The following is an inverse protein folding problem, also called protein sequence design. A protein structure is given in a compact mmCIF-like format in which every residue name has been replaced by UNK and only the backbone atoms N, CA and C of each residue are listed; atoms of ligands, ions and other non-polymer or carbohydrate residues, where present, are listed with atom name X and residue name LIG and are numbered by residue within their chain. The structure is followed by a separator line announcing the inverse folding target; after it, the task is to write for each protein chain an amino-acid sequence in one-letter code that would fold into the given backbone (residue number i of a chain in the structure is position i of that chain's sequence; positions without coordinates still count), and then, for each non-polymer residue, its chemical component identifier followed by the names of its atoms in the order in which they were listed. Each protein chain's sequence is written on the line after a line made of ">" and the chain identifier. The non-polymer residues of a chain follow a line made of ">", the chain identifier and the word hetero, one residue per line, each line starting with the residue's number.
data_IF_450139565414
#
_entry.id   IF_450139565414
#
_cell.length_a   1.000
_cell.length_b   1.000
_cell.length_c   1.000
_cell.angle_alpha   90.00
_cell.angle_beta   90.00
_cell.angle_gamma   90.00
#
_symmetry.space_group_name_H-M   'P 1'
#
loop_
_entity.id
_entity.type
_entity.pdbx_description
1 polymer ?
#
# COMPACT_ATOMS: atom_id res chain seq x y z
N UNK A 1 -24.94 -19.14 59.69
CA UNK A 1 -24.23 -17.62 59.35
C UNK A 1 -23.08 -17.88 58.51
N UNK A 2 -23.22 -16.43 57.76
CA UNK A 2 -21.87 -16.40 57.30
C UNK A 2 -20.36 -16.64 57.74
N UNK A 3 -19.70 -17.10 57.60
CA UNK A 3 -18.18 -16.76 58.27
C UNK A 3 -17.80 -15.29 58.75
N UNK A 4 -17.40 -15.03 59.88
CA UNK A 4 -16.84 -13.09 60.08
C UNK A 4 -15.29 -13.35 59.42
N UNK A 5 -15.98 -12.25 58.20
CA UNK A 5 -14.68 -12.21 57.26
C UNK A 5 -13.47 -11.16 58.71
N UNK A 6 -12.41 -12.01 58.63
CA UNK A 6 -11.41 -11.49 59.35
C UNK A 6 -10.90 -10.10 58.94
N UNK A 7 -10.50 -9.07 59.56
CA UNK A 7 -10.03 -7.92 58.88
C UNK A 7 -9.07 -8.30 57.96
N UNK A 8 -8.48 -9.20 58.75
CA UNK A 8 -6.75 -10.00 57.63
C UNK A 8 -7.45 -10.55 56.47
N UNK A 9 -8.67 -11.56 56.72
CA UNK A 9 -9.15 -11.93 55.05
C UNK A 9 -9.26 -10.70 53.96
N UNK A 10 -10.12 -10.15 54.85
CA UNK A 10 -10.94 -9.01 53.74
C UNK A 10 -9.76 -8.07 53.22
N UNK A 11 -8.21 -7.90 54.01
CA UNK A 11 -6.91 -7.25 53.78
C UNK A 11 -6.45 -7.79 52.43
N UNK A 12 -6.54 -9.13 52.83
CA UNK A 12 -5.28 -9.76 51.83
C UNK A 12 -6.37 -10.53 50.34
N UNK A 13 -7.75 -10.53 50.72
CA UNK A 13 -8.77 -10.54 48.84
C UNK A 13 -9.02 -9.10 48.87
N UNK A 14 -8.51 -8.17 48.82
CA UNK A 14 -8.82 -6.92 48.22
C UNK A 14 -7.61 -6.83 47.46
N UNK A 15 -6.19 -7.17 48.22
CA UNK A 15 -5.12 -7.05 47.66
C UNK A 15 -4.98 -7.79 46.09
N UNK A 16 -5.60 -9.35 46.54
CA UNK A 16 -5.36 -10.17 45.50
C UNK A 16 -6.37 -9.73 43.95
N UNK A 17 -7.64 -8.99 44.70
CA UNK A 17 -8.14 -8.64 43.46
C UNK A 17 -7.66 -7.44 42.72
N UNK A 18 -7.32 -6.61 43.67
CA UNK A 18 -6.49 -5.40 42.84
C UNK A 18 -5.24 -6.42 41.99
N UNK A 19 -4.04 -6.94 42.70
CA UNK A 19 -3.35 -7.78 41.74
C UNK A 19 -3.84 -8.43 40.58
N UNK A 20 -4.58 -8.57 40.07
CA UNK A 20 -5.00 -9.64 39.25
C UNK A 20 -5.96 -8.64 38.32
N UNK A 21 -6.67 -7.37 39.17
CA UNK A 21 -7.16 -6.30 38.12
C UNK A 21 -5.94 -5.60 37.55
N UNK A 22 -4.98 -5.60 38.12
CA UNK A 22 -3.93 -5.00 37.41
C UNK A 22 -3.14 -5.73 36.07
N UNK A 23 -3.16 -6.78 36.80
CA UNK A 23 -2.30 -8.10 35.86
C UNK A 23 -3.11 -7.83 34.54
N UNK A 24 -4.64 -8.16 34.86
CA UNK A 24 -5.59 -8.30 33.38
C UNK A 24 -5.74 -7.00 32.68
N UNK A 25 -5.44 -6.07 33.19
CA UNK A 25 -5.41 -4.92 32.43
C UNK A 25 -3.43 -5.01 31.68
N UNK A 26 -2.59 -5.03 32.48
CA UNK A 26 -1.16 -5.05 31.80
C UNK A 26 -0.91 -5.74 31.14
N UNK A 27 -0.92 -7.20 31.01
CA UNK A 27 -1.07 -8.52 30.15
C UNK A 27 -1.53 -8.18 28.53
N UNK A 28 -2.82 -7.90 28.61
CA UNK A 28 -3.28 -7.58 27.24
C UNK A 28 -2.44 -6.79 26.64
N UNK A 29 -2.36 -5.15 27.19
CA UNK A 29 -1.38 -4.30 27.07
C UNK A 29 0.14 -4.62 26.59
N UNK A 30 0.36 -5.43 27.70
CA UNK A 30 2.02 -5.34 27.26
C UNK A 30 2.11 -6.82 25.86
N UNK A 31 1.62 -7.12 25.63
CA UNK A 31 1.31 -8.72 24.39
C UNK A 31 1.16 -7.82 22.97
N UNK A 32 -0.11 -6.83 23.06
CA UNK A 32 -0.30 -6.01 22.50
C UNK A 32 1.31 -5.50 22.31
N UNK A 33 1.47 -4.47 22.67
CA UNK A 33 2.99 -3.92 22.60
C UNK A 33 3.99 -4.38 21.80
N UNK A 34 4.46 -6.23 22.50
CA UNK A 34 4.95 -6.31 22.35
C UNK A 34 5.06 -7.20 20.73
N UNK A 35 4.01 -7.52 20.34
CA UNK A 35 3.39 -8.61 19.54
C UNK A 35 3.67 -7.25 17.95
N UNK A 36 2.74 -6.58 18.39
CA UNK A 36 2.33 -5.53 17.20
C UNK A 36 3.11 -5.17 16.96
N UNK A 37 3.19 -4.85 15.53
CA UNK A 37 4.28 -3.81 14.67
C UNK A 37 3.58 -2.67 14.88
N UNK A 38 4.11 -1.47 15.17
CA UNK A 38 4.18 -0.37 15.81
C UNK A 38 3.27 0.52 14.33
N UNK A 39 3.15 0.15 13.62
CA UNK A 39 2.15 1.09 12.21
C UNK A 39 0.84 0.52 12.48
N UNK A 40 0.82 -0.97 12.43
CA UNK A 40 -0.38 -1.92 12.81
C UNK A 40 -1.21 -0.97 14.30
N UNK A 41 -0.22 -0.79 15.17
CA UNK A 41 -0.39 -0.40 16.58
C UNK A 41 -1.22 0.63 16.12
N UNK A 42 -0.67 1.59 15.62
CA UNK A 42 -1.19 3.08 15.11
C UNK A 42 -1.91 2.43 14.68
N UNK A 43 -2.69 2.30 13.67
CA UNK A 43 -3.96 2.22 12.77
C UNK A 43 -4.86 1.34 14.03
N UNK A 44 -4.81 0.51 14.79
CA UNK A 44 -5.96 -0.05 15.08
C UNK A 44 -6.37 0.77 16.40
N UNK A 45 -5.41 1.55 17.25
CA UNK A 45 -5.36 2.33 18.57
C UNK A 45 -6.62 3.78 17.38
N UNK A 46 -6.57 4.09 16.09
CA UNK A 46 -7.19 5.02 15.95
C UNK A 46 -8.69 4.06 15.90
N UNK A 47 -8.93 2.77 15.12
CA UNK A 47 -10.26 2.56 15.05
C UNK A 47 -10.67 1.95 16.11
N UNK A 48 -10.23 0.99 16.90
CA UNK A 48 -10.66 0.31 17.87
C UNK A 48 -11.70 0.98 18.78
N UNK A 49 -12.38 0.65 18.85
CA UNK A 49 -13.54 1.35 19.58
C UNK A 49 -13.08 0.75 20.68
N UNK A 50 -13.05 1.27 22.06
CA UNK A 50 -12.94 0.92 23.28
C UNK A 50 -13.19 -0.16 23.76
N UNK A 51 -14.80 -0.15 23.33
CA UNK A 51 -15.84 -1.50 23.25
C UNK A 51 -15.01 -2.87 23.23
N UNK A 52 -13.84 -3.06 22.52
CA UNK A 52 -13.15 -4.24 22.33
C UNK A 52 -12.62 -4.96 23.45
N UNK A 53 -11.29 -3.70 24.17
CA UNK A 53 -10.77 -3.57 24.55
C UNK A 53 -11.74 -4.11 25.77
N UNK A 54 -12.33 -3.34 26.32
CA UNK A 54 -13.63 -3.10 27.83
C UNK A 54 -13.91 -4.74 27.92
N UNK A 55 -14.30 -5.45 26.45
CA UNK A 55 -15.04 -6.51 26.34
C UNK A 55 -14.10 -7.79 26.91
N UNK A 56 -12.71 -7.78 26.37
CA UNK A 56 -11.56 -8.53 26.52
C UNK A 56 -11.44 -8.34 28.37
N UNK A 57 -11.37 -6.99 28.97
CA UNK A 57 -10.53 -6.86 30.17
C UNK A 57 -12.02 -7.32 31.32
N UNK A 58 -13.17 -6.92 30.64
CA UNK A 58 -14.59 -7.44 31.26
C UNK A 58 -14.35 -8.95 31.48
N UNK A 59 -14.07 -9.98 30.28
CA UNK A 59 -13.91 -11.57 30.38
C UNK A 59 -13.37 -11.37 31.25
N UNK A 60 -11.91 -10.94 31.14
CA UNK A 60 -10.62 -11.76 32.41
C UNK A 60 -11.23 -11.71 33.33
N UNK A 61 -11.73 -10.10 33.95
CA UNK A 61 -12.31 -9.76 35.52
C UNK A 61 -13.00 -10.70 36.02
N UNK A 62 -14.26 -11.02 35.29
CA UNK A 62 -15.21 -12.41 35.09
C UNK A 62 -14.38 -13.41 35.64
N UNK A 63 -13.61 -14.08 34.68
CA UNK A 63 -12.64 -15.14 35.18
C UNK A 63 -11.92 -14.89 36.27
N UNK A 64 -11.10 -13.92 36.72
CA UNK A 64 -10.69 -13.70 37.68
C UNK A 64 -12.16 -13.74 39.11
N UNK A 65 -12.65 -13.22 38.93
CA UNK A 65 -14.25 -12.66 39.87
C UNK A 65 -14.51 -14.11 40.27
N UNK A 66 -14.84 -15.34 39.09
CA UNK A 66 -14.92 -16.40 39.23
C UNK A 66 -14.03 -17.46 39.86
N UNK A 67 -12.62 -17.05 39.70
CA UNK A 67 -11.36 -18.18 40.12
C UNK A 67 -11.95 -17.99 41.95
N UNK A 68 -11.14 -16.61 41.97
CA UNK A 68 -11.84 -16.30 43.54
C UNK A 68 -12.71 -16.75 44.99
N UNK A 69 -13.89 -16.77 43.74
CA UNK A 69 -15.24 -16.83 44.80
C UNK A 69 -15.21 -18.45 44.74
N UNK A 70 -14.75 -19.17 43.81
CA UNK A 70 -14.69 -20.89 43.87
C UNK A 70 -13.73 -21.29 44.92
N UNK A 71 -12.19 -20.30 45.04
CA UNK A 71 -11.46 -20.69 45.79
C UNK A 71 -11.76 -20.36 47.21
N UNK A 72 -12.33 -19.34 47.61
CA UNK A 72 -13.13 -19.10 48.62
C UNK A 72 -13.65 -20.00 49.68
N UNK A 73 -12.72 -20.21 51.14
CA UNK A 73 -13.10 -21.67 51.86
C UNK A 73 -14.17 -21.20 52.67
N UNK A 74 -15.58 -21.45 51.78
CA UNK A 74 -16.95 -21.31 52.66
C UNK A 74 -16.92 -22.32 53.64
N UNK A 75 -15.99 -23.30 53.94
CA UNK A 75 -16.28 -24.42 55.02
C UNK A 75 -15.26 -24.48 56.24
N UNK A 76 -13.94 -23.73 56.38
CA UNK A 76 -12.74 -23.97 57.18
C UNK A 76 -13.15 -23.92 58.57
N UNK A 77 -14.38 -23.27 58.72
CA UNK A 77 -14.80 -22.35 60.29
C UNK A 77 -15.52 -23.52 61.16
N UNK A 78 -16.49 -24.69 60.31
CA UNK A 78 -17.21 -25.56 60.71
C UNK A 78 -16.61 -26.72 61.57
N UNK A 79 -15.33 -27.17 61.72
CA UNK A 79 -14.67 -28.22 62.97
C UNK A 79 -14.00 -28.10 64.06
N UNK A 80 -13.57 -26.84 64.26
CA UNK A 80 -13.04 -25.89 65.31
C UNK A 80 -13.91 -25.87 67.14
N UNK A 81 -14.62 -25.89 67.27
CA UNK A 81 -15.60 -25.79 68.38
C UNK A 81 -16.73 -27.19 69.26
N UNK A 82 -16.07 -27.98 68.21
CA UNK A 82 -17.04 -29.41 69.24
C UNK A 82 -16.23 -29.81 69.86
N UNK A 83 -16.52 -29.70 71.27
CA UNK A 83 -15.54 -30.22 72.31
C UNK A 83 -15.80 -32.07 72.31
N UNK A 84 -14.68 -32.38 72.59
CA UNK A 84 -14.55 -33.90 73.08
C UNK A 84 -15.31 -34.65 73.82
N UNK A 85 -16.59 -35.54 73.60
CA UNK A 85 -17.50 -35.69 74.64
C UNK A 85 -18.14 -37.11 73.61
N UNK A 86 -17.30 -38.41 73.56
CA UNK A 86 -17.68 -39.52 73.80
C UNK A 86 -18.56 -40.37 72.78
N UNK A 87 -17.98 -40.68 72.00
CA UNK A 87 -18.36 -42.08 71.33
C UNK A 87 -18.18 -42.20 70.06
N UNK A 88 -17.54 -43.43 69.29
CA UNK A 88 -17.04 -43.56 68.08
C UNK A 88 -18.16 -44.24 67.51
N UNK A 89 -18.49 -43.95 66.71
CA UNK A 89 -19.99 -44.78 65.32
C UNK A 89 -20.08 -44.03 64.60
N UNK A 90 -19.88 -44.05 63.32
CA UNK A 90 -20.43 -43.67 62.15
C UNK A 90 -19.26 -42.41 61.62
N UNK A 91 -18.71 -42.66 60.59
CA UNK A 91 -17.98 -41.82 59.79
C UNK A 91 -18.87 -40.92 58.89
N UNK A 92 -19.29 -39.63 59.48
CA UNK A 92 -19.53 -38.97 58.42
C UNK A 92 -19.77 -39.33 57.25
N UNK A 93 -20.93 -39.86 56.09
CA UNK A 93 -20.94 -40.05 55.09
C UNK A 93 -20.96 -38.71 54.10
N UNK A 94 -19.62 -38.55 53.40
CA UNK A 94 -19.03 -36.89 52.83
C UNK A 94 -19.93 -37.21 51.76
N UNK A 95 -20.43 -36.10 52.01
CA UNK A 95 -22.12 -36.05 50.91
C UNK A 95 -21.40 -35.61 49.39
N UNK A 96 -22.02 -37.01 48.75
CA UNK A 96 -21.27 -36.92 47.35
C UNK A 96 -21.75 -35.59 46.36
N UNK A 97 -22.36 -34.65 47.05
CA UNK A 97 -23.21 -32.97 46.40
C UNK A 97 -21.76 -32.47 46.29
N UNK A 98 -20.91 -32.41 47.79
CA UNK A 98 -19.84 -31.74 47.77
C UNK A 98 -18.43 -31.78 46.85
N UNK A 99 -18.31 -33.40 46.86
CA UNK A 99 -17.56 -33.82 45.76
C UNK A 99 -17.59 -32.83 43.89
N UNK A 100 -19.06 -33.21 43.63
CA UNK A 100 -19.57 -32.57 42.69
C UNK A 100 -19.04 -30.90 42.18
N UNK A 101 -20.13 -30.38 43.34
CA UNK A 101 -19.67 -28.66 43.37
C UNK A 101 -17.97 -28.58 43.00
N UNK A 102 -17.01 -29.25 43.76
CA UNK A 102 -16.04 -28.93 43.47
C UNK A 102 -15.32 -29.07 42.43
N UNK A 103 -15.19 -30.46 41.57
CA UNK A 103 -15.32 -30.89 40.75
C UNK A 103 -15.52 -29.76 39.48
N UNK A 104 -16.47 -29.63 39.46
CA UNK A 104 -17.39 -28.42 38.56
C UNK A 104 -16.99 -26.92 38.37
N UNK A 105 -16.38 -26.70 40.05
CA UNK A 105 -15.62 -25.96 40.12
C UNK A 105 -14.42 -25.32 39.85
N UNK A 106 -13.34 -26.25 39.89
CA UNK A 106 -12.18 -26.77 39.36
C UNK A 106 -12.43 -26.66 38.24
N UNK A 107 -13.14 -27.25 37.51
CA UNK A 107 -13.45 -27.27 35.72
C UNK A 107 -13.66 -25.99 35.25
N UNK A 108 -14.01 -25.02 35.98
CA UNK A 108 -14.52 -23.40 35.70
C UNK A 108 -13.15 -22.95 35.50
N UNK A 109 -12.75 -23.04 37.31
CA UNK A 109 -11.45 -22.66 37.11
C UNK A 109 -10.09 -22.90 36.24
N UNK A 110 -10.13 -23.78 35.55
CA UNK A 110 -9.27 -23.95 34.23
C UNK A 110 -9.50 -23.55 33.25
N UNK A 111 -11.40 -23.53 32.68
CA UNK A 111 -11.53 -23.59 30.96
C UNK A 111 -12.09 -22.06 31.54
N UNK A 112 -12.09 -21.05 32.35
CA UNK A 112 -12.00 -19.59 31.57
C UNK A 112 -10.88 -18.63 31.31
N UNK A 113 -9.83 -18.96 32.26
CA UNK A 113 -8.58 -18.87 31.56
C UNK A 113 -8.02 -19.19 30.41
N UNK A 114 -8.34 -20.17 30.21
CA UNK A 114 -7.53 -21.16 28.89
C UNK A 114 -8.12 -20.47 27.75
N UNK A 115 -9.77 -20.26 28.00
CA UNK A 115 -10.44 -19.14 26.91
C UNK A 115 -10.32 -17.69 27.01
N UNK A 116 -10.19 -17.19 27.96
CA UNK A 116 -9.69 -15.71 27.77
C UNK A 116 -8.46 -15.74 26.89
N UNK A 117 -7.16 -16.64 27.15
CA UNK A 117 -6.00 -16.93 26.57
C UNK A 117 -6.08 -17.33 25.18
N UNK A 118 -6.80 -18.07 24.66
CA UNK A 118 -7.21 -18.22 23.83
C UNK A 118 -7.85 -16.78 22.68
N UNK A 119 -8.90 -16.34 23.30
CA UNK A 119 -9.49 -14.99 22.76
C UNK A 119 -8.37 -14.24 22.94
N UNK A 120 -7.53 -14.45 23.45
CA UNK A 120 -5.93 -13.19 23.00
C UNK A 120 -5.26 -13.38 22.75
N UNK A 121 -5.02 -14.42 22.07
CA UNK A 121 -4.29 -15.25 20.99
C UNK A 121 -4.86 -15.07 19.93
N UNK A 122 -6.52 -15.03 19.59
CA UNK A 122 -7.35 -14.82 18.52
C UNK A 122 -7.06 -13.68 17.94
N UNK A 123 -7.15 -12.80 19.00
CA UNK A 123 -6.94 -11.37 18.83
C UNK A 123 -5.58 -11.02 18.31
N UNK A 124 -4.69 -11.32 18.94
CA UNK A 124 -3.58 -11.30 18.37
C UNK A 124 -3.28 -11.56 16.78
N UNK A 125 -3.51 -12.93 16.57
CA UNK A 125 -3.83 -13.17 15.06
C UNK A 125 -4.68 -12.22 14.32
N UNK A 126 -5.99 -11.76 14.91
CA UNK A 126 -6.19 -10.47 13.95
C UNK A 126 -5.44 -9.30 13.89
N UNK A 127 -4.47 -9.22 14.44
CA UNK A 127 -4.02 -7.95 14.32
C UNK A 127 -2.84 -8.42 14.10
N UNK A 128 -2.58 -8.92 12.75
CA UNK A 128 -1.54 -9.56 12.07
C UNK A 128 -1.81 -8.47 10.64
N UNK A 129 -0.47 -7.94 10.17
CA UNK A 129 -0.99 -7.02 9.46
C UNK A 129 -1.22 -6.99 7.99
N UNK A 130 -1.42 -8.05 7.69
CA UNK A 130 -2.37 -9.07 6.54
C UNK A 130 -3.84 -8.82 6.88
N UNK A 131 -4.45 -9.21 8.14
CA UNK A 131 -5.55 -9.10 8.49
C UNK A 131 -5.90 -7.96 8.67
N UNK A 132 -5.03 -6.64 8.94
CA UNK A 132 -5.94 -5.46 9.27
C UNK A 132 -5.79 -5.07 7.55
N UNK A 133 -5.40 -5.46 6.98
CA UNK A 133 -5.58 -4.27 5.64
C UNK A 133 -6.23 -5.31 4.82
N UNK A 134 -6.46 -6.39 4.81
CA UNK A 134 -7.85 -7.54 4.47
C UNK A 134 -9.65 -6.67 4.96
N UNK A 135 -9.01 -6.44 6.32
CA UNK A 135 -10.15 -5.81 6.96
C UNK A 135 -10.44 -4.59 6.97
N UNK A 136 -9.76 -3.42 6.47
CA UNK A 136 -9.58 -2.25 5.96
C UNK A 136 -10.43 -2.02 4.48
N UNK A 137 -9.80 -3.18 3.97
CA UNK A 137 -9.92 -3.31 2.22
C UNK A 137 -11.29 -3.51 2.66
N UNK A 138 -12.23 -4.66 2.89
CA UNK A 138 -13.63 -5.49 2.79
C UNK A 138 -14.04 -4.31 3.64
N UNK A 139 -14.19 -3.30 4.41
CA UNK A 139 -14.51 -2.01 4.79
C UNK A 139 -14.71 -0.74 3.53
N UNK A 140 -13.68 -0.92 2.98
CA UNK A 140 -13.88 0.52 1.89
C UNK A 140 -14.96 -0.43 1.04
N UNK A 141 -14.71 -1.64 0.56
CA UNK A 141 -15.49 -2.02 -0.64
C UNK A 141 -16.96 -1.68 -0.01
N UNK A 142 -17.44 -2.10 1.21
CA UNK A 142 -18.97 -2.37 1.57
C UNK A 142 -19.17 -0.95 1.84
N UNK A 143 -18.25 0.12 1.98
CA UNK A 143 -18.59 1.72 2.37
C UNK A 143 -19.08 2.62 0.84
N UNK A 144 -18.24 1.82 0.00
CA UNK A 144 -17.91 2.24 -1.64
C UNK A 144 -19.77 1.46 -2.08
N UNK A 145 -20.26 0.32 -2.04
CA UNK A 145 -21.10 -0.46 -2.35
C UNK A 145 -22.54 0.10 -1.61
N UNK A 146 -22.10 1.14 -0.36
CA UNK A 146 -23.47 2.08 0.19
C UNK A 146 -23.32 3.62 -0.22
N UNK A 147 -22.64 3.81 -0.48
CA UNK A 147 -22.39 5.19 -0.33
C UNK A 147 -21.64 5.49 -1.98
N UNK A 148 -21.25 5.21 -2.77
CA UNK A 148 -20.18 5.21 -3.95
C UNK A 148 -19.15 6.19 -3.79
N UNK A 149 -19.05 6.26 -2.66
CA UNK A 149 -17.67 6.95 -2.11
C UNK A 149 -16.70 6.30 -1.63
N UNK A 150 -15.11 6.48 -1.75
CA UNK A 150 -13.82 5.66 -1.06
C UNK A 150 -14.13 6.26 0.46
N UNK A 151 -13.75 5.92 1.65
CA UNK A 151 -13.47 6.51 2.71
C UNK A 151 -11.96 6.77 3.01
N UNK A 152 -12.19 8.13 2.80
CA UNK A 152 -10.61 9.10 2.93
C UNK A 152 -9.38 8.42 3.88
N UNK A 153 -10.26 8.14 5.40
CA UNK A 153 -9.35 7.95 6.39
C UNK A 153 -9.22 5.98 6.69
N UNK A 154 -10.23 5.24 5.61
CA UNK A 154 -9.73 4.17 5.89
C UNK A 154 -8.79 4.10 4.60
N UNK A 155 -8.64 4.37 3.39
CA UNK A 155 -7.52 4.27 2.17
C UNK A 155 -6.51 4.83 3.12
N UNK A 156 -6.32 6.02 3.71
CA UNK A 156 -5.11 6.86 4.15
C UNK A 156 -4.57 5.55 5.22
N UNK A 157 -5.60 4.98 6.11
CA UNK A 157 -4.84 3.67 6.76
C UNK A 157 -4.44 2.49 6.12
N UNK A 158 -4.64 2.31 4.99
CA UNK A 158 -3.54 1.18 4.01
C UNK A 158 -3.04 1.96 3.20
N UNK A 159 -2.30 3.33 3.16
CA UNK A 159 -1.67 3.88 2.21
C UNK A 159 -0.30 3.85 3.69
N UNK A 160 -1.01 4.14 4.62
CA UNK A 160 -0.33 4.11 6.25
C UNK A 160 0.40 3.11 6.08
N UNK A 161 -0.08 1.96 5.91
CA UNK A 161 0.52 0.64 6.56
C UNK A 161 1.58 0.08 5.19
N UNK A 162 1.37 0.20 4.33
CA UNK A 162 2.15 0.13 3.15
C UNK A 162 3.51 1.32 2.76
N UNK A 163 3.11 2.33 3.02
CA UNK A 163 4.14 3.45 3.20
C UNK A 163 5.41 2.97 4.37
N UNK A 164 4.87 2.92 5.38
CA UNK A 164 5.73 2.46 6.62
C UNK A 164 6.27 0.52 6.63
N UNK A 165 5.56 0.00 5.76
CA UNK A 165 5.53 -1.45 5.29
C UNK A 165 7.52 -1.48 4.72
N UNK A 166 7.99 -2.89 5.53
CA UNK A 166 8.91 -3.81 5.20
C UNK A 166 8.84 -3.67 3.71
N UNK A 167 9.71 -4.02 2.68
CA UNK A 167 9.69 -3.84 1.23
C UNK A 167 9.82 -5.45 1.06
N UNK A 168 9.24 -5.65 -0.30
CA UNK A 168 8.34 -6.76 -0.49
C UNK A 168 7.14 -6.90 0.01
N UNK A 169 7.01 -8.70 0.97
CA UNK A 169 5.80 -9.04 1.56
C UNK A 169 4.87 -7.55 1.76
N UNK A 170 5.44 -7.04 2.81
CA UNK A 170 4.60 -5.83 3.57
C UNK A 170 4.38 -5.34 2.65
N UNK A 171 4.92 -4.29 1.41
CA UNK A 171 4.05 -3.57 0.62
C UNK A 171 3.65 -3.84 -0.13
N UNK A 172 3.74 -4.90 -0.74
CA UNK A 172 3.10 -5.98 -1.62
C UNK A 172 1.36 -6.55 -1.05
N UNK A 173 1.39 -6.50 -0.28
CA UNK A 173 -0.29 -6.77 1.00
C UNK A 173 -1.26 -5.45 0.62
N UNK A 174 -0.57 -4.14 1.18
CA UNK A 174 -0.95 -2.98 0.54
C UNK A 174 -1.71 -2.69 -0.66
N UNK A 175 -0.03 -2.70 -1.71
CA UNK A 175 -0.82 -2.84 -3.16
C UNK A 175 -1.74 -3.16 -3.77
N UNK A 176 -1.69 -5.10 -3.33
CA UNK A 176 -2.39 -5.67 -3.73
C UNK A 176 -4.12 -5.08 -3.14
N UNK A 177 -4.44 -4.80 -2.09
CA UNK A 177 -5.55 -4.38 -1.47
C UNK A 177 -6.30 -3.06 -2.30
N UNK A 178 -4.85 -2.10 -2.48
CA UNK A 178 -5.17 -1.27 -3.10
C UNK A 178 -5.72 -1.44 -4.78
N UNK A 179 -5.14 -2.38 -5.80
CA UNK A 179 -5.28 -3.27 -6.72
C UNK A 179 -6.92 -3.51 -7.01
N UNK A 180 -7.39 -4.56 -5.66
CA UNK A 180 -8.55 -4.83 -5.20
C UNK A 180 -9.35 -3.95 -5.87
N UNK A 181 -9.52 -3.04 -4.53
CA UNK A 181 -10.13 -1.88 -4.32
C UNK A 181 -10.26 -0.95 -6.02
N UNK A 182 -9.68 -1.10 -6.36
CA UNK A 182 -9.36 -0.25 -7.64
C UNK A 182 -10.27 -1.10 -8.84
N UNK A 183 -10.10 -2.30 -8.95
CA UNK A 183 -10.80 -3.11 -9.45
C UNK A 183 -12.21 -3.36 -9.28
N UNK A 184 -13.11 -3.38 -7.75
CA UNK A 184 -14.08 -3.32 -7.42
C UNK A 184 -14.78 -1.92 -7.72
N UNK A 185 -14.19 -0.93 -7.40
CA UNK A 185 -14.26 0.53 -7.96
C UNK A 185 -14.86 0.73 -9.31
N UNK A 186 -13.84 0.00 -10.20
CA UNK A 186 -14.13 0.79 -11.83
C UNK A 186 -15.12 -0.37 -11.97
N UNK A 187 -15.56 -1.57 -11.69
CA UNK A 187 -16.79 -2.66 -11.99
C UNK A 187 -17.77 -1.99 -11.45
N UNK A 188 -17.80 -1.18 -10.83
CA UNK A 188 -19.12 -0.52 -10.19
C UNK A 188 -19.96 0.21 -11.12
N UNK A 189 -21.15 0.22 -11.49
CA UNK A 189 -22.17 1.48 -12.16
C UNK A 189 -21.81 2.66 -11.50
N UNK A 190 -21.62 2.65 -10.13
CA UNK A 190 -21.12 3.88 -9.49
C UNK A 190 -20.24 4.68 -9.96
N UNK A 191 -19.33 4.09 -10.67
CA UNK A 191 -17.50 4.81 -11.38
C UNK A 191 -18.08 5.85 -11.54
N UNK A 192 -17.34 6.65 -12.11
CA UNK A 192 -17.26 8.06 -12.85
C UNK A 192 -16.10 8.67 -13.03
N UNK A 193 -14.77 8.47 -12.57
CA UNK A 193 -13.21 8.49 -13.00
C UNK A 193 -13.11 9.29 -11.86
N UNK A 194 -13.74 9.46 -10.81
CA UNK A 194 -12.91 10.63 -9.74
C UNK A 194 -12.72 9.73 -8.36
N UNK A 195 -12.80 8.81 -8.35
CA UNK A 195 -13.40 8.23 -7.02
C UNK A 195 -11.94 7.26 -6.59
N UNK A 196 -10.73 6.96 -7.75
CA UNK A 196 -9.58 6.71 -7.84
C UNK A 196 -8.24 7.73 -7.17
N UNK A 197 -8.48 8.70 -6.92
CA UNK A 197 -7.48 9.99 -6.83
C UNK A 197 -6.51 9.69 -5.89
N UNK A 198 -7.30 9.44 -4.42
CA UNK A 198 -6.29 9.64 -3.49
C UNK A 198 -5.80 8.05 -3.15
N UNK A 199 -6.13 6.75 -3.88
CA UNK A 199 -5.45 5.65 -3.96
C UNK A 199 -4.59 5.28 -5.09
N UNK A 200 -4.20 6.36 -5.91
CA UNK A 200 -3.50 6.37 -7.39
C UNK A 200 -1.88 7.28 -6.50
N UNK A 201 -2.59 8.57 -5.73
CA UNK A 201 -1.50 9.31 -5.05
C UNK A 201 -0.91 8.32 -3.58
N UNK A 202 -2.18 7.30 -3.53
CA UNK A 202 -1.55 6.13 -2.71
C UNK A 202 0.07 5.11 -3.01
N UNK A 203 -0.03 4.85 -4.12
CA UNK A 203 0.76 4.27 -4.79
C UNK A 203 2.25 4.78 -5.05
N UNK A 204 1.58 6.21 -4.67
CA UNK A 204 2.97 6.84 -5.36
C UNK A 204 3.51 7.01 -3.89
N UNK A 205 2.71 7.38 -2.87
CA UNK A 205 3.40 7.56 -1.36
C UNK A 205 4.18 6.07 -0.96
N UNK A 206 3.41 4.92 -1.71
CA UNK A 206 3.96 3.55 -0.71
C UNK A 206 5.45 3.39 -1.56
N UNK A 207 5.37 4.00 -3.29
CA UNK A 207 6.63 3.50 -3.77
C UNK A 207 7.98 4.68 -3.31
N UNK A 208 7.74 5.35 -3.42
CA UNK A 208 8.45 6.57 -3.58
C UNK A 208 8.94 7.08 -2.18
N UNK A 209 8.83 6.08 -1.18
CA UNK A 209 9.12 6.78 0.11
C UNK A 209 10.94 6.89 0.52
N UNK A 210 11.10 8.08 0.49
CA UNK A 210 12.90 7.82 0.85
C UNK A 210 12.85 7.58 2.39
N UNK A 211 12.36 6.90 3.23
CA UNK A 211 13.00 6.36 4.27
C UNK A 211 12.74 4.39 4.05
N UNK A 212 11.93 4.31 3.46
CA UNK A 212 11.70 2.97 3.05
C UNK A 212 11.37 2.72 1.49
N UNK A 213 12.31 2.92 0.61
CA UNK A 213 11.77 2.80 -1.04
C UNK A 213 11.15 1.49 -1.51
N UNK A 214 10.21 1.17 -2.11
CA UNK A 214 9.65 -0.14 -2.82
C UNK A 214 10.73 -0.91 -3.52
N UNK A 215 11.18 -2.29 -3.44
CA UNK A 215 11.69 -2.88 -4.45
C UNK A 215 10.92 -2.94 -5.68
N UNK A 216 11.62 -4.03 -6.55
CA UNK A 216 11.21 -4.12 -7.71
C UNK A 216 10.54 -4.66 -7.89
N UNK A 217 9.42 -5.96 -7.23
CA UNK A 217 8.81 -6.26 -7.06
C UNK A 217 7.49 -5.53 -7.14
N UNK A 218 7.61 -4.70 -6.09
CA UNK A 218 6.63 -3.25 -5.86
C UNK A 218 5.90 -2.28 -6.65
N UNK A 219 7.18 -2.27 -7.37
CA UNK A 219 7.28 -1.43 -8.73
C UNK A 219 6.34 -2.21 -9.64
N UNK A 220 6.49 -3.20 -10.26
CA UNK A 220 5.79 -4.35 -11.23
C UNK A 220 4.46 -4.58 -10.61
N UNK A 221 3.95 -4.37 -9.21
CA UNK A 221 2.93 -4.68 -8.93
C UNK A 221 1.94 -3.19 -8.99
N UNK A 222 2.52 -1.96 -8.84
CA UNK A 222 2.04 -1.14 -9.29
C UNK A 222 1.85 -0.24 -10.31
N UNK A 223 3.00 -0.90 -10.98
CA UNK A 223 2.57 -0.61 -12.77
C UNK A 223 1.35 -1.41 -13.31
N UNK A 224 1.18 -2.67 -13.09
CA UNK A 224 0.21 -3.50 -13.43
C UNK A 224 -1.53 -2.86 -12.72
N UNK A 225 -1.46 -2.22 -11.97
CA UNK A 225 -2.29 -1.53 -10.78
C UNK A 225 -2.45 -0.42 -12.03
N UNK A 226 -1.89 0.57 -12.20
CA UNK A 226 -1.87 1.46 -13.25
C UNK A 226 -1.83 1.30 -14.71
N UNK A 227 -1.73 0.43 -14.73
CA UNK A 227 -2.02 0.06 -16.51
C UNK A 227 -3.85 -0.23 -16.37
N UNK A 228 -4.09 -1.47 -15.41
CA UNK A 228 -5.47 -1.48 -15.36
C UNK A 228 -6.23 -0.51 -15.28
N UNK A 229 -5.98 0.10 -14.29
CA UNK A 229 -7.14 1.69 -14.22
C UNK A 229 -7.21 2.59 -15.93
N UNK A 230 -5.35 2.55 -15.99
CA UNK A 230 -5.61 3.10 -17.44
C UNK A 230 -6.50 2.38 -19.16
N UNK A 231 -6.66 1.22 -18.61
CA UNK A 231 -7.23 0.40 -19.94
C UNK A 231 -8.77 0.71 -19.74
N UNK A 232 -9.15 0.02 -18.15
CA UNK A 232 -10.48 0.63 -17.68
C UNK A 232 -10.92 1.97 -18.08
N UNK A 233 -10.31 3.32 -17.90
CA UNK A 233 -10.71 4.27 -18.39
C UNK A 233 -10.52 4.77 -19.27
N UNK A 234 -9.71 3.63 -20.35
CA UNK A 234 -9.75 4.52 -21.93
C UNK A 234 -11.19 3.24 -22.53
N UNK A 235 -11.27 2.38 -22.10
CA UNK A 235 -12.34 0.91 -22.48
C UNK A 235 -14.02 1.96 -22.40
N UNK A 236 -13.80 2.79 -20.88
CA UNK A 236 -15.26 3.44 -20.43
C UNK A 236 -15.38 4.83 -21.71
N UNK A 237 -14.35 5.33 -22.03
CA UNK A 237 -14.12 6.76 -22.36
C UNK A 237 -13.90 8.11 -21.39
N UNK A 238 -13.40 7.35 -20.66
CA UNK A 238 -13.06 8.41 -19.03
C UNK A 238 -11.55 8.84 -19.65
N UNK A 239 -10.78 8.73 -20.35
CA UNK A 239 -9.00 9.13 -20.38
C UNK A 239 -9.40 10.31 -20.27
N UNK A 240 -10.02 11.47 -20.29
CA UNK A 240 -9.90 12.80 -20.21
C UNK A 240 -10.73 13.51 -18.25
N UNK A 241 -10.73 12.81 -17.56
CA UNK A 241 -11.56 12.28 -16.13
C UNK A 241 -10.39 12.65 -14.90
N UNK A 242 -10.70 12.74 -14.06
CA UNK A 242 -9.85 13.23 -12.85
C UNK A 242 -8.30 11.92 -12.47
N UNK A 243 -9.42 10.84 -12.47
CA UNK A 243 -8.56 9.64 -11.88
C UNK A 243 -7.74 8.94 -13.64
N UNK A 244 -8.13 9.43 -14.66
CA UNK A 244 -6.88 9.47 -16.03
C UNK A 244 -5.97 10.39 -15.84
N UNK A 245 -6.13 12.31 -15.47
CA UNK A 245 -5.02 12.47 -15.35
C UNK A 245 -3.89 12.35 -13.87
N UNK A 246 -4.82 11.60 -12.73
CA UNK A 246 -3.77 11.46 -11.57
C UNK A 246 -3.00 10.19 -11.85
N UNK A 247 -4.17 9.37 -12.81
CA UNK A 247 -2.83 8.14 -13.45
C UNK A 247 -1.57 8.57 -14.29
N UNK A 248 -1.94 9.42 -15.29
CA UNK A 248 -0.34 9.73 -15.93
C UNK A 248 0.49 10.17 -15.36
N UNK A 249 -0.11 11.44 -14.37
CA UNK A 249 1.29 11.82 -13.26
C UNK A 249 1.56 10.99 -12.68
N UNK A 250 0.94 9.80 -11.96
CA UNK A 250 1.81 9.08 -11.31
C UNK A 250 2.38 8.06 -11.76
N UNK A 251 2.20 7.58 -12.93
CA UNK A 251 2.91 6.95 -14.11
C UNK A 251 4.60 7.68 -14.51
N UNK A 252 4.13 8.90 -15.14
CA UNK A 252 5.21 9.58 -14.93
C UNK A 252 6.27 9.70 -13.85
N UNK A 253 5.63 9.89 -12.87
CA UNK A 253 6.53 10.11 -11.91
C UNK A 253 7.42 8.97 -11.38
N UNK A 254 6.54 7.41 -11.32
CA UNK A 254 7.00 6.32 -10.67
C UNK A 254 8.19 5.85 -11.92
N UNK A 255 7.67 6.16 -13.09
CA UNK A 255 8.71 5.79 -14.25
C UNK A 255 9.85 6.37 -14.66
N UNK A 256 10.12 7.89 -13.95
CA UNK A 256 11.02 8.78 -13.52
C UNK A 256 11.95 7.92 -12.68
N UNK A 257 11.18 7.67 -11.81
CA UNK A 257 12.12 7.15 -10.84
C UNK A 257 12.56 5.79 -10.88
N UNK A 258 12.02 4.71 -11.42
CA UNK A 258 12.35 3.67 -12.26
C UNK A 258 13.26 4.07 -12.86
N UNK A 259 13.80 4.79 -13.70
CA UNK A 259 14.86 5.18 -14.21
C UNK A 259 15.99 5.28 -14.17
N UNK A 260 15.62 6.31 -13.21
CA UNK A 260 16.63 6.61 -11.89
C UNK A 260 17.43 5.53 -11.58
N UNK A 261 16.82 4.69 -10.36
CA UNK A 261 17.07 4.03 -9.58
C UNK A 261 16.84 2.29 -9.76
N UNK A 262 16.24 2.05 -10.72
CA UNK A 262 15.74 0.43 -10.33
C UNK A 262 16.14 -0.10 -12.11
N UNK A 263 16.01 -1.17 -11.83
CA UNK A 263 16.60 -2.23 -13.01
C UNK A 263 16.21 -2.06 -14.61
N UNK A 264 17.17 -2.31 -15.48
CA UNK A 264 16.68 -1.91 -16.46
C UNK A 264 15.02 -2.40 -17.45
N UNK A 265 14.68 -3.69 -16.85
CA UNK A 265 13.47 -4.09 -17.20
C UNK A 265 12.24 -3.49 -16.26
N UNK A 266 12.37 -3.34 -15.40
CA UNK A 266 11.32 -2.70 -14.40
C UNK A 266 11.33 -0.97 -14.92
N UNK A 267 12.16 -0.13 -15.43
CA UNK A 267 12.21 1.15 -16.25
C UNK A 267 11.58 0.63 -17.98
N UNK A 268 12.38 -0.49 -18.59
CA UNK A 268 11.18 -0.66 -19.56
C UNK A 268 9.76 -1.30 -19.61
N UNK A 269 9.08 -1.88 -18.40
CA UNK A 269 8.49 -2.09 -18.18
C UNK A 269 7.15 -0.74 -17.94
N UNK A 270 7.87 0.21 -17.26
CA UNK A 270 6.95 1.52 -16.98
C UNK A 270 6.96 2.34 -18.55
N UNK A 271 8.00 2.10 -19.13
CA UNK A 271 8.03 2.92 -20.39
C UNK A 271 6.75 2.46 -21.36
N UNK A 272 7.31 0.81 -21.21
CA UNK A 272 5.61 0.29 -22.13
C UNK A 272 4.51 0.64 -21.61
N UNK A 273 4.10 1.22 -20.70
CA UNK A 273 2.96 1.55 -19.93
C UNK A 273 2.74 3.08 -19.96
N UNK A 274 3.59 3.55 -20.27
CA UNK A 274 3.76 5.34 -20.13
C UNK A 274 3.30 5.68 -21.87
N UNK A 275 3.53 4.91 -22.98
CA UNK A 275 3.70 4.91 -24.40
C UNK A 275 1.91 4.60 -24.58
N UNK A 276 1.16 3.62 -23.55
CA UNK A 276 -0.10 3.57 -23.88
C UNK A 276 -1.03 5.04 -23.52
N UNK A 277 -0.13 5.98 -22.83
CA UNK A 277 -0.94 6.71 -21.72
C UNK A 277 -0.84 8.16 -22.59
N UNK A 278 0.70 8.46 -22.76
CA UNK A 278 0.96 9.98 -23.17
C UNK A 278 2.13 9.56 -23.89
N UNK A 279 2.47 10.60 -24.73
CA UNK A 279 3.53 10.93 -25.91
C UNK A 279 4.23 11.58 -24.96
N UNK A 280 4.43 12.74 -24.38
CA UNK A 280 5.04 13.65 -23.51
C UNK A 280 5.60 12.60 -22.00
N UNK A 281 5.07 11.84 -21.65
CA UNK A 281 5.65 11.21 -20.27
C UNK A 281 6.47 9.79 -20.91
N UNK A 282 6.63 9.72 -22.38
CA UNK A 282 7.44 8.83 -23.16
C UNK A 282 9.06 9.37 -23.35
N UNK A 283 8.55 10.88 -23.73
CA UNK A 283 9.96 11.89 -23.69
C UNK A 283 10.35 12.00 -22.61
N UNK A 284 9.69 12.25 -21.74
CA UNK A 284 10.35 12.89 -20.21
C UNK A 284 11.40 11.73 -19.76
N UNK A 285 10.32 9.98 -20.29
CA UNK A 285 11.65 8.64 -19.86
C UNK A 285 12.66 8.77 -20.78
N UNK A 286 12.59 9.12 -21.60
CA UNK A 286 13.73 9.35 -22.77
C UNK A 286 14.85 10.33 -22.08
N UNK A 287 14.09 11.14 -22.09
CA UNK A 287 15.34 12.29 -21.43
C UNK A 287 15.78 12.15 -20.04
N UNK A 288 15.41 11.76 -19.16
CA UNK A 288 15.68 11.48 -18.09
C UNK A 288 16.60 10.25 -18.42
N UNK A 289 16.39 9.46 -19.09
CA UNK A 289 17.47 8.53 -19.66
C UNK A 289 18.59 8.21 -20.09
N UNK A 290 18.95 9.44 -20.82
CA UNK A 290 19.94 9.93 -21.53
C UNK A 290 20.57 11.04 -20.61
N UNK A 291 20.02 11.81 -19.40
CA UNK A 291 20.75 12.26 -18.44
C UNK A 291 21.62 11.06 -17.25
N UNK A 292 20.88 10.07 -17.38
CA UNK A 292 21.23 9.22 -16.45
C UNK A 292 22.49 8.13 -16.95
N UNK A 293 22.42 8.61 -18.70
CA UNK A 293 23.36 7.40 -19.08
C UNK A 293 22.97 5.84 -19.16
N UNK A 294 21.50 5.86 -19.20
CA UNK A 294 20.86 4.93 -19.54
C UNK A 294 20.74 4.41 -20.82
N UNK A 295 21.47 4.28 -22.10
CA UNK A 295 21.35 4.50 -23.37
C UNK A 295 20.23 3.11 -24.36
N UNK A 296 20.00 2.49 -23.26
CA UNK A 296 19.01 1.37 -23.97
C UNK A 296 17.52 1.85 -23.89
N UNK A 297 17.70 2.47 -22.39
CA UNK A 297 16.02 2.92 -22.77
C UNK A 297 15.49 4.06 -23.03
N UNK A 298 17.02 4.85 -22.96
CA UNK A 298 16.46 6.26 -24.34
C UNK A 298 16.01 5.97 -25.63
N UNK A 299 16.72 4.94 -25.93
CA UNK A 299 16.85 4.34 -27.62
C UNK A 299 15.78 3.43 -27.66
N UNK A 300 14.84 2.55 -26.42
CA UNK A 300 13.83 2.00 -26.55
C UNK A 300 12.51 3.39 -26.40
N UNK A 301 12.72 4.56 -25.28
CA UNK A 301 11.70 5.71 -25.55
C UNK A 301 11.48 6.50 -26.82
N UNK A 302 12.66 6.57 -28.02
CA UNK A 302 13.32 6.99 -29.15
C UNK A 302 11.86 5.93 -30.01
N UNK A 303 12.39 5.12 -30.11
CA UNK A 303 11.55 4.04 -30.80
C UNK A 303 10.17 3.84 -30.61
N UNK A 304 9.70 4.05 -29.47
CA UNK A 304 8.40 4.16 -28.98
C UNK A 304 7.48 5.43 -29.74
N UNK A 305 8.12 6.69 -29.38
CA UNK A 305 7.90 8.03 -30.04
C UNK A 305 8.18 8.08 -31.62
N UNK A 306 8.87 6.91 -31.89
CA UNK A 306 9.09 7.12 -33.50
C UNK A 306 7.08 5.95 -34.00
N UNK A 307 7.28 5.05 -33.09
CA UNK A 307 6.27 4.40 -33.48
C UNK A 307 4.52 4.70 -32.97
N UNK A 308 4.59 5.49 -31.94
CA UNK A 308 3.69 6.47 -31.98
C UNK A 308 3.12 7.82 -33.17
N UNK A 309 4.07 8.66 -33.42
CA UNK A 309 4.40 9.45 -34.27
C UNK A 309 4.11 9.26 -36.26
N UNK A 310 4.48 7.86 -36.34
CA UNK A 310 4.07 6.94 -37.56
C UNK A 310 2.62 6.77 -37.05
N UNK A 311 2.32 6.08 -36.35
CA UNK A 311 1.06 5.41 -36.40
C UNK A 311 -0.60 7.01 -36.77
N UNK A 312 0.36 8.02 -36.32
CA UNK A 312 -0.76 9.35 -36.43
C UNK A 312 -0.69 9.73 -37.84
N UNK A 313 0.29 9.57 -38.79
CA UNK A 313 1.29 10.00 -39.89
C UNK A 313 2.20 11.02 -39.15
N UNK A 314 3.45 10.97 -39.91
CA UNK A 314 4.51 11.20 -38.99
C UNK A 314 5.04 12.66 -39.65
N UNK A 315 4.68 13.51 -38.88
CA UNK A 315 5.01 14.87 -38.77
C UNK A 315 3.29 15.76 -38.78
N UNK A 316 1.78 14.90 -38.80
CA UNK A 316 0.88 15.38 -38.51
C UNK A 316 0.58 15.35 -37.66
N UNK A 317 0.55 14.40 -36.76
CA UNK A 317 0.63 14.10 -35.29
C UNK A 317 1.30 15.67 -34.61
N UNK A 318 0.87 16.58 -33.87
CA UNK A 318 1.21 17.99 -33.28
C UNK A 318 2.46 17.31 -32.18
N UNK A 319 1.79 16.60 -31.32
CA UNK A 319 2.31 16.19 -30.12
C UNK A 319 3.24 15.33 -30.10
N UNK A 320 2.73 14.45 -30.82
CA UNK A 320 3.73 12.61 -30.49
C UNK A 320 5.04 13.23 -31.48
N UNK A 321 4.98 13.81 -32.97
CA UNK A 321 6.15 14.32 -33.61
C UNK A 321 6.87 15.67 -32.85
N UNK A 322 6.23 16.59 -32.12
CA UNK A 322 6.86 17.72 -31.25
C UNK A 322 7.85 16.90 -30.30
N UNK A 323 7.22 15.49 -29.69
CA UNK A 323 8.21 15.10 -28.34
C UNK A 323 9.46 14.37 -29.20
N UNK A 324 8.95 13.16 -29.77
CA UNK A 324 9.89 12.45 -31.09
C UNK A 324 11.38 13.88 -31.58
N UNK A 325 10.54 14.86 -31.90
CA UNK A 325 11.81 15.75 -32.42
C UNK A 325 12.54 16.48 -31.42
N UNK A 326 11.67 16.21 -30.29
CA UNK A 326 12.88 17.02 -29.23
C UNK A 326 13.87 16.22 -28.46
N UNK A 327 12.81 14.79 -28.68
CA UNK A 327 13.93 13.54 -28.23
C UNK A 327 15.26 13.60 -28.55
N UNK A 328 15.07 13.51 -30.48
CA UNK A 328 15.93 13.41 -31.61
C UNK A 328 17.07 14.66 -31.37
N UNK A 329 16.91 16.17 -30.87
CA UNK A 329 18.03 16.92 -30.24
C UNK A 329 18.51 16.81 -29.25
N UNK A 330 17.56 15.97 -28.36
CA UNK A 330 18.62 15.40 -26.95
C UNK A 330 20.09 14.69 -27.97
N UNK A 331 19.69 13.43 -28.35
CA UNK A 331 20.35 12.58 -29.22
C UNK A 331 21.44 12.84 -29.89
N UNK A 332 21.13 14.06 -30.39
CA UNK A 332 22.77 14.71 -31.67
C UNK A 332 23.21 15.98 -30.42
N UNK A 333 22.94 16.49 -29.14
CA UNK A 333 23.40 17.00 -28.12
C UNK A 333 24.48 16.06 -27.46
N UNK A 334 24.02 14.92 -26.94
CA UNK A 334 24.41 14.41 -26.16
C UNK A 334 25.64 13.30 -25.97
N UNK A 335 26.09 13.05 -27.63
CA UNK A 335 27.47 12.36 -27.53
C UNK A 335 27.39 11.92 -28.95
N UNK A 336 28.20 11.26 -29.59
CA UNK A 336 28.75 10.42 -30.52
C UNK A 336 27.65 9.30 -31.55
N UNK A 337 27.63 8.30 -30.60
CA UNK A 337 26.35 7.20 -30.45
C UNK A 337 25.42 8.09 -31.02
N UNK A 338 24.76 8.38 -29.86
CA UNK A 338 23.32 8.68 -29.55
C UNK A 338 23.51 9.58 -30.46
N UNK A 339 24.10 11.06 -31.40
CA UNK A 339 24.16 11.31 -32.23
C UNK A 339 23.91 10.55 -33.98
N UNK A 340 24.62 9.82 -33.52
CA UNK A 340 24.53 8.51 -34.97
C UNK A 340 23.35 7.67 -35.01
N UNK A 341 22.63 7.52 -34.09
CA UNK A 341 21.22 7.11 -33.95
C UNK A 341 19.82 8.21 -34.46
N UNK A 342 20.51 9.45 -34.39
CA UNK A 342 19.62 9.89 -34.64
C UNK A 342 19.74 10.78 -35.91
N UNK A 343 21.20 10.73 -36.28
CA UNK A 343 21.11 10.87 -37.82
C UNK A 343 20.85 9.78 -38.49
N UNK A 344 20.86 8.43 -38.38
CA UNK A 344 20.12 7.55 -39.17
C UNK A 344 18.53 7.80 -38.82
N UNK A 345 17.72 8.65 -37.77
CA UNK A 345 16.59 9.04 -38.07
C UNK A 345 16.59 9.57 -39.59
N UNK A 346 16.68 10.77 -39.52
CA UNK A 346 16.75 11.64 -40.47
C UNK A 346 16.56 11.15 -41.62
N UNK A 347 17.83 9.87 -41.86
CA UNK A 347 18.55 9.48 -42.91
C UNK A 347 17.41 8.87 -43.68
N UNK A 348 16.62 7.95 -42.86
CA UNK A 348 15.39 7.11 -43.26
C UNK A 348 14.22 7.76 -43.49
N UNK A 349 13.97 8.47 -42.82
CA UNK A 349 12.69 9.40 -42.73
C UNK A 349 11.83 10.02 -44.10
N UNK A 350 12.73 9.68 -45.30
CA UNK A 350 12.64 10.26 -46.74
C UNK A 350 11.73 11.36 -46.83
N UNK A 351 11.32 12.04 -45.87
CA UNK A 351 10.90 13.81 -45.69
C UNK A 351 11.35 14.82 -46.78
N UNK A 352 10.44 15.16 -47.50
CA UNK A 352 10.60 16.68 -47.88
C UNK A 352 10.97 17.49 -46.67
N UNK A 353 12.49 18.30 -47.00
CA UNK A 353 12.73 19.03 -46.14
C UNK A 353 12.60 20.28 -45.76
N UNK A 354 11.52 20.73 -46.38
CA UNK A 354 10.13 21.39 -45.90
C UNK A 354 9.10 21.30 -45.61
N UNK A 355 8.87 19.97 -45.23
CA UNK A 355 8.06 19.08 -43.77
C UNK A 355 8.72 19.01 -42.65
N UNK A 356 10.16 18.58 -42.99
CA UNK A 356 10.76 18.68 -41.42
C UNK A 356 11.39 20.04 -41.03
N UNK A 357 11.36 20.95 -41.67
CA UNK A 357 11.42 22.66 -41.28
C UNK A 357 10.57 22.76 -40.36
N UNK A 358 9.41 22.69 -41.40
CA UNK A 358 8.04 22.74 -40.47
C UNK A 358 7.81 22.18 -39.42
N UNK A 359 8.01 20.48 -39.42
CA UNK A 359 7.92 19.83 -38.12
C UNK A 359 8.67 20.61 -36.84
N UNK A 360 9.95 21.06 -37.37
CA UNK A 360 10.93 21.30 -36.39
C UNK A 360 10.71 23.09 -35.39
N UNK A 361 10.11 23.97 -36.57
CA UNK A 361 9.67 25.04 -35.89
C UNK A 361 8.43 24.84 -34.66
N UNK A 362 7.50 23.76 -35.79
CA UNK A 362 6.08 23.25 -34.77
C UNK A 362 6.47 23.23 -33.58
N UNK A 363 7.21 21.73 -33.34
CA UNK A 363 8.03 21.38 -31.97
C UNK A 363 9.00 22.61 -31.22
N UNK A 364 9.65 23.47 -31.94
CA UNK A 364 10.32 24.32 -31.05
C UNK A 364 8.47 25.18 -30.30
N UNK A 365 8.08 25.51 -31.32
CA UNK A 365 6.71 26.42 -30.38
C UNK A 365 5.84 25.11 -29.25
N UNK A 366 5.81 24.19 -29.45
CA UNK A 366 5.51 23.24 -28.76
C UNK A 366 6.25 23.19 -26.96
N UNK A 367 7.18 22.96 -27.43
CA UNK A 367 8.42 23.03 -26.05
C UNK A 367 8.60 24.13 -25.11
N UNK A 368 8.37 25.28 -26.20
CA UNK A 368 8.91 26.45 -25.75
C UNK A 368 7.28 26.62 -24.96
N UNK A 369 5.96 26.81 -25.66
CA UNK A 369 4.65 26.77 -25.31
C UNK A 369 4.48 26.22 -23.30
N UNK A 370 4.81 25.05 -23.44
CA UNK A 370 5.32 24.18 -22.31
C UNK A 370 5.90 24.35 -21.23
N UNK A 371 7.00 25.29 -21.86
CA UNK A 371 8.05 25.65 -20.45
C UNK A 371 9.11 25.09 -20.55
N UNK A 372 9.66 23.49 -21.43
CA UNK A 372 10.68 23.23 -21.89
C UNK A 372 12.02 23.85 -22.70
N UNK A 373 12.14 25.18 -22.09
CA UNK A 373 13.14 25.92 -22.64
C UNK A 373 14.82 24.93 -23.34
N UNK A 374 15.44 24.52 -22.38
CA UNK A 374 16.13 23.63 -22.92
C UNK A 374 16.17 23.16 -24.57
N UNK A 375 14.61 22.02 -24.50
CA UNK A 375 14.58 20.79 -25.35
C UNK A 375 14.20 22.00 -26.60
N UNK A 376 13.19 23.17 -26.11
CA UNK A 376 13.13 24.05 -27.20
C UNK A 376 14.47 24.34 -27.99
N UNK A 377 15.27 25.36 -27.16
CA UNK A 377 16.39 25.50 -28.01
C UNK A 377 17.44 24.23 -28.63
N UNK A 378 17.31 23.36 -28.41
CA UNK A 378 17.90 22.28 -28.98
C UNK A 378 17.77 21.81 -29.95
N UNK A 379 16.32 22.18 -29.93
CA UNK A 379 15.50 21.96 -31.68
C UNK A 379 15.36 22.81 -32.46
N UNK A 380 15.85 24.10 -32.02
CA UNK A 380 16.18 25.19 -33.02
C UNK A 380 17.46 24.97 -33.50
N UNK A 381 18.78 24.66 -32.60
CA UNK A 381 20.37 24.32 -32.93
C UNK A 381 19.92 23.22 -33.43
N UNK A 382 19.05 22.32 -33.59
CA UNK A 382 19.03 20.83 -34.73
C UNK A 382 18.72 21.42 -36.03
N UNK A 383 17.43 22.40 -36.22
CA UNK A 383 17.21 22.86 -37.08
C UNK A 383 18.06 23.62 -37.55
N UNK A 384 19.24 24.53 -37.33
CA UNK A 384 20.45 24.93 -37.62
C UNK A 384 21.07 24.45 -38.56
N UNK A 385 21.59 23.54 -37.55
CA UNK A 385 22.74 22.09 -37.99
C UNK A 385 22.06 21.39 -39.33
N UNK A 386 20.68 21.41 -39.42
CA UNK A 386 19.95 20.51 -40.62
C UNK A 386 19.98 21.50 -42.04
N UNK A 387 20.24 23.00 -41.93
CA UNK A 387 19.97 23.91 -42.79
C UNK A 387 21.47 24.30 -43.11
N UNK A 388 22.48 23.88 -42.13
CA UNK A 388 23.86 24.38 -42.68
C UNK A 388 24.63 23.05 -43.43
N UNK A 389 23.52 22.10 -44.15
CA UNK A 389 23.93 20.33 -44.04
C UNK A 389 24.84 19.86 -43.38
N UNK A 390 25.26 20.00 -42.06
CA UNK A 390 26.08 19.33 -41.10
C UNK A 390 25.43 17.99 -40.69
N UNK A 391 24.45 17.84 -40.80
CA UNK A 391 23.42 16.37 -41.43
C UNK A 391 24.71 15.73 -42.51
N UNK A 392 25.54 15.65 -42.56
CA UNK A 392 26.61 14.18 -42.99
C UNK A 392 25.70 12.92 -43.65
N UNK A 393 25.28 13.19 -45.13
CA UNK A 393 24.74 11.74 -45.39
C UNK A 393 25.69 10.45 -44.60
N UNK A 394 25.62 9.64 -43.86
CA UNK A 394 26.42 8.89 -43.64
C UNK A 394 26.47 7.78 -44.67
N UNK A 395 27.94 7.09 -45.18
CA UNK A 395 27.85 6.29 -45.95
C UNK A 395 26.62 5.21 -45.74
N UNK A 396 26.08 5.03 -46.79
CA UNK A 396 24.91 4.41 -47.25
C UNK A 396 25.20 2.90 -46.55
N UNK A 397 25.20 1.81 -45.58
CA UNK A 397 25.40 1.10 -45.23
C UNK A 397 24.85 0.15 -45.91
N UNK A 398 25.44 -0.65 -46.88
CA UNK A 398 25.23 -1.46 -47.91
C UNK A 398 24.64 -2.97 -47.13
#
# INVERSE_FOLDING_TARGET
>A
MPPQLTETWATAYLQILIGLFIFAIGIPAFAFQLVVQEDVRHVTHRRMKMRIWHASVVLLLLACVSFIWIIHPANLDQNSNVAPAMAPTEAPEMDKTYEILQAYAGSIIVTIPILAIMFGFKLLENLKRENVVQGLEHHLEKTFDQSGFIEDSTLSDIIYLGEHGKSGREKKMALDALGRLAKHVQNSGKYKGCELEELIRGLKMILDNGARPGEEDDFYAAAAILRDIWNRLSEHNLSSNHDADMARKTIKHLSIVAVVEKSEPTALTYLEDAAMCDSGIVFEIGLSALRTRRFLIATAALNKLEAMAERHGLFVDYESSSNLLGLLSHFMATGLSTRLRAESFFAQAETSLDSLKSALATAFIYHYSNGSYDTSDRVAELQTTIESGGLRAGPAVA
#
